data_IF_852631040922
#
_entry.id   IF_852631040922
#
_cell.length_a   1.000
_cell.length_b   1.000
_cell.length_c   1.000
_cell.angle_alpha   90.00
_cell.angle_beta   90.00
_cell.angle_gamma   90.00
#
_symmetry.space_group_name_H-M   'P 1'
#
loop_
_entity.id
_entity.type
_entity.pdbx_description
1 polymer ?
#
# COMPACT_ATOMS: atom_id res chain seq x y z
N UNK A 1 -11.20 14.10 -0.34
CA UNK A 1 -12.10 13.37 0.92
C UNK A 1 -12.21 12.25 -0.34
N UNK A 2 -11.57 10.79 -0.22
CA UNK A 2 -12.09 9.57 -0.43
C UNK A 2 -12.35 8.37 0.47
N UNK A 3 -13.37 7.31 -0.18
CA UNK A 3 -12.89 6.03 0.16
C UNK A 3 -13.02 4.80 -0.51
N UNK A 4 -12.14 4.31 -0.26
CA UNK A 4 -12.06 2.83 -1.55
C UNK A 4 -12.72 1.70 -0.33
N UNK A 5 -13.00 0.75 -0.92
CA UNK A 5 -13.46 -0.56 0.05
C UNK A 5 -13.33 -2.02 -1.36
N UNK A 6 -12.82 -2.57 -1.52
CA UNK A 6 -12.10 -3.75 -1.91
C UNK A 6 -12.64 -4.79 -0.88
N UNK A 7 -13.58 -5.98 -1.77
CA UNK A 7 -13.88 -7.34 -1.14
C UNK A 7 -13.33 -8.26 -2.06
N UNK A 8 -12.68 -9.34 -2.41
CA UNK A 8 -12.96 -10.20 -3.07
C UNK A 8 -12.30 -11.37 -2.48
N UNK A 9 -13.15 -12.76 -3.01
CA UNK A 9 -13.38 -13.86 -3.17
C UNK A 9 -12.87 -15.03 -3.95
N UNK A 10 -12.07 -15.64 -3.10
CA UNK A 10 -11.81 -16.88 -4.85
C UNK A 10 -11.81 -18.16 -3.38
N UNK A 11 -12.12 -19.12 -4.52
CA UNK A 11 -12.56 -20.53 -4.25
C UNK A 11 -11.84 -21.06 -5.12
N UNK A 12 -11.21 -22.03 -4.96
CA UNK A 12 -10.31 -23.25 -5.44
C UNK A 12 -10.36 -24.72 -4.75
N UNK A 13 -11.15 -25.35 -5.63
CA UNK A 13 -11.31 -26.97 -5.61
C UNK A 13 -13.15 -26.98 -4.95
N UNK A 14 -13.71 -27.85 -5.02
CA UNK A 14 -15.24 -28.24 -4.88
C UNK A 14 -15.25 -29.91 -4.53
N UNK A 15 -14.70 -29.46 -2.97
CA UNK A 15 -15.04 -30.74 -2.42
C UNK A 15 -13.88 -31.98 -2.11
N UNK A 16 -14.24 -32.74 -3.32
CA UNK A 16 -13.18 -34.23 -3.66
C UNK A 16 -11.55 -33.33 -4.01
N UNK A 17 -11.86 -32.44 -4.41
CA UNK A 17 -10.06 -32.39 -5.18
C UNK A 17 -8.70 -32.27 -4.13
N UNK A 18 -8.05 -32.69 -4.35
CA UNK A 18 -6.29 -32.68 -3.66
C UNK A 18 -6.58 -31.08 -3.40
N UNK A 19 -6.96 -29.71 -3.89
CA UNK A 19 -7.10 -28.57 -3.65
C UNK A 19 -8.33 -28.14 -2.86
N UNK A 20 -8.35 -27.56 -1.99
CA UNK A 20 -9.47 -27.18 -1.47
C UNK A 20 -9.60 -26.03 -0.43
N UNK A 21 -9.41 -24.97 -0.59
CA UNK A 21 -9.61 -22.97 -0.19
C UNK A 21 -10.63 -22.57 -0.67
N UNK A 22 -10.75 -21.62 0.30
CA UNK A 22 -11.20 -20.20 0.40
C UNK A 22 -10.93 -18.90 -0.04
N UNK A 23 -10.27 -18.27 -0.30
CA UNK A 23 -9.47 -16.95 0.23
C UNK A 23 -10.74 -15.70 0.07
N UNK A 24 -10.16 -14.61 1.46
CA UNK A 24 -11.29 -13.43 1.68
C UNK A 24 -9.74 -12.66 1.55
N UNK A 25 -10.24 -11.50 0.40
CA UNK A 25 -9.30 -10.57 0.52
C UNK A 25 -10.23 -9.20 0.71
N UNK A 26 -9.61 -8.28 1.59
CA UNK A 26 -10.26 -7.12 1.98
C UNK A 26 -9.42 -6.02 2.03
N UNK A 27 -9.75 -4.69 1.41
CA UNK A 27 -8.82 -3.65 1.54
C UNK A 27 -9.78 -2.31 1.53
N UNK A 28 -8.99 -1.57 2.40
CA UNK A 28 -10.21 -0.57 3.05
C UNK A 28 -8.87 0.67 2.91
N UNK A 29 -9.14 1.96 2.31
CA UNK A 29 -8.61 2.89 2.05
C UNK A 29 -9.58 4.58 2.40
N UNK A 30 -8.76 5.23 3.37
CA UNK A 30 -9.50 6.52 3.85
C UNK A 30 -8.45 7.69 3.41
N UNK A 31 -9.14 8.70 2.57
CA UNK A 31 -8.15 9.90 2.53
C UNK A 31 -9.53 11.31 3.01
N UNK A 32 -8.60 11.77 4.26
CA UNK A 32 -9.06 12.90 5.12
C UNK A 32 -7.92 14.04 4.78
N UNK A 33 -9.02 14.97 4.49
CA UNK A 33 -8.07 16.19 4.39
C UNK A 33 -8.55 16.71 5.70
N UNK A 34 -7.29 17.55 6.13
CA UNK A 34 -7.06 18.20 7.81
C UNK A 34 -7.01 19.68 7.40
N UNK A 35 -6.18 20.28 7.56
CA UNK A 35 -6.46 21.76 7.22
C UNK A 35 -5.63 22.37 5.67
N UNK A 36 -5.90 23.17 4.88
CA UNK A 36 -6.08 23.41 3.62
C UNK A 36 -5.58 22.26 2.90
N UNK A 37 -4.37 22.17 1.98
CA UNK A 37 -4.61 21.13 1.16
C UNK A 37 -3.27 19.96 1.95
N UNK A 38 -3.65 19.59 3.26
CA UNK A 38 -2.98 18.35 4.06
C UNK A 38 -3.98 17.65 3.94
N UNK A 39 -3.32 16.68 3.89
CA UNK A 39 -4.28 15.45 4.04
C UNK A 39 -3.64 14.08 4.58
N UNK A 40 -4.35 13.27 5.31
CA UNK A 40 -4.26 12.14 5.77
C UNK A 40 -4.42 10.80 4.98
N UNK A 41 -4.27 9.75 4.74
CA UNK A 41 -4.66 8.05 4.04
C UNK A 41 -4.28 7.05 5.49
N UNK A 42 -4.96 6.29 5.42
CA UNK A 42 -5.69 5.69 6.15
C UNK A 42 -5.72 4.32 5.09
N UNK A 43 -4.85 2.81 4.82
CA UNK A 43 -5.30 1.76 4.50
C UNK A 43 -4.92 0.26 5.59
N UNK A 44 -6.10 -0.46 5.64
CA UNK A 44 -6.27 -1.27 6.28
C UNK A 44 -6.44 -2.68 5.39
N UNK A 45 -5.86 -3.37 5.11
CA UNK A 45 -5.86 -4.89 4.61
C UNK A 45 -6.08 -6.40 5.37
N UNK A 46 -6.61 -7.49 4.79
CA UNK A 46 -6.49 -8.75 5.22
C UNK A 46 -6.63 -9.80 4.30
N UNK A 47 -5.98 -10.36 4.71
CA UNK A 47 -5.96 -11.80 3.60
C UNK A 47 -6.69 -12.76 4.27
N UNK A 48 -7.19 -13.44 4.59
CA UNK A 48 -7.80 -14.93 5.21
C UNK A 48 -8.10 -15.85 4.20
N UNK A 49 -7.64 -17.11 4.54
CA UNK A 49 -7.86 -18.74 3.96
C UNK A 49 -8.05 -19.59 5.06
N UNK A 50 -8.96 -20.02 4.49
CA UNK A 50 -10.18 -20.99 4.97
C UNK A 50 -9.85 -22.66 4.02
N UNK A 51 -10.16 -23.54 4.54
CA UNK A 51 -10.33 -24.64 3.68
C UNK A 51 -9.04 -25.79 4.73
N UNK A 52 -9.05 -26.96 3.92
CA UNK A 52 -8.02 -27.82 4.56
C UNK A 52 -6.88 -28.64 4.01
N UNK A 53 -7.21 -28.07 2.82
CA UNK A 53 -5.97 -28.51 1.72
C UNK A 53 -5.63 -27.20 1.03
N UNK A 54 -4.65 -26.87 1.68
CA UNK A 54 -4.08 -24.83 1.31
C UNK A 54 -2.80 -25.65 0.56
N UNK A 55 -2.18 -25.42 -0.09
CA UNK A 55 -1.06 -25.51 -1.14
C UNK A 55 0.10 -24.08 -0.92
N UNK A 56 1.28 -24.17 -0.74
CA UNK A 56 2.00 -23.64 0.00
C UNK A 56 1.99 -22.13 -1.58
N UNK A 57 1.63 -22.34 -2.44
CA UNK A 57 1.98 -21.80 -3.59
C UNK A 57 0.38 -20.35 -3.40
N UNK A 58 -0.35 -20.68 -2.53
CA UNK A 58 -1.64 -19.92 -2.30
C UNK A 58 -1.57 -19.05 -0.98
N UNK A 59 -0.48 -18.83 -0.58
CA UNK A 59 0.27 -18.53 0.96
C UNK A 59 0.22 -16.91 0.73
N UNK A 60 -0.07 -16.14 1.51
CA UNK A 60 0.28 -14.71 1.89
C UNK A 60 1.77 -14.09 1.66
N UNK A 61 2.50 -13.07 1.14
CA UNK A 61 3.41 -12.67 1.48
C UNK A 61 3.87 -11.24 1.66
N UNK A 62 4.71 -10.79 2.74
CA UNK A 62 4.74 -9.66 3.06
C UNK A 62 6.19 -9.42 2.57
N UNK A 63 6.67 -8.46 1.68
CA UNK A 63 8.07 -8.69 1.00
C UNK A 63 7.77 -8.40 -0.68
N UNK A 64 6.82 -8.43 -0.74
CA UNK A 64 6.51 -8.46 -2.19
C UNK A 64 5.72 -7.41 -2.88
N UNK A 65 4.31 -8.06 -3.24
CA UNK A 65 2.96 -7.12 -3.44
C UNK A 65 2.92 -6.02 -2.23
N UNK A 66 2.54 -6.64 -1.13
CA UNK A 66 2.55 -5.79 0.07
C UNK A 66 4.00 -5.81 0.70
N UNK A 67 4.33 -4.50 1.29
CA UNK A 67 5.33 -3.91 2.39
C UNK A 67 5.49 -3.43 2.97
N UNK A 68 5.92 -3.37 4.15
CA UNK A 68 6.71 -2.78 5.26
C UNK A 68 7.34 -1.70 4.83
N UNK A 69 7.23 -0.55 4.37
CA UNK A 69 8.09 0.49 4.16
C UNK A 69 9.22 0.63 5.25
N UNK A 70 10.76 0.52 5.12
CA UNK A 70 11.61 0.34 5.64
C UNK A 70 12.57 -0.67 6.46
N UNK A 71 11.41 -2.01 6.05
CA UNK A 71 11.65 -3.60 6.62
C UNK A 71 11.38 -4.05 4.71
N UNK A 72 12.25 -3.60 3.39
CA UNK A 72 12.59 -4.84 2.36
C UNK A 72 13.46 -6.17 2.49
N UNK A 73 14.20 -5.98 3.61
CA UNK A 73 15.28 -7.01 3.61
C UNK A 73 14.77 -8.77 3.95
N UNK A 74 13.14 -8.54 4.46
CA UNK A 74 12.32 -9.34 5.18
C UNK A 74 11.05 -9.85 4.56
N UNK A 75 10.91 -11.28 3.84
CA UNK A 75 9.94 -11.33 3.32
C UNK A 75 9.47 -12.58 4.44
N UNK A 76 8.20 -12.45 4.84
CA UNK A 76 7.20 -13.11 5.41
C UNK A 76 6.07 -13.75 4.88
N UNK A 77 6.39 -14.97 5.41
CA UNK A 77 5.36 -15.76 4.49
C UNK A 77 4.28 -16.67 5.64
N UNK A 78 2.48 -16.62 5.28
CA UNK A 78 1.81 -17.46 6.04
C UNK A 78 0.40 -17.37 5.22
N UNK A 79 0.01 -18.25 6.04
CA UNK A 79 -1.51 -18.56 5.41
C UNK A 79 -2.52 -17.47 5.38
N UNK A 80 -2.82 -16.43 5.92
CA UNK A 80 -3.28 -15.03 6.65
C UNK A 80 -2.35 -13.98 6.39
N UNK A 81 -2.93 -12.86 6.30
CA UNK A 81 -1.96 -11.49 6.47
C UNK A 81 -2.79 -10.65 6.81
N UNK A 82 -2.50 -9.50 7.35
CA UNK A 82 -3.26 -8.52 7.72
C UNK A 82 -2.17 -7.23 7.87
N UNK A 83 -2.36 -5.85 7.63
CA UNK A 83 -1.64 -5.09 7.43
C UNK A 83 -2.16 -3.88 7.77
N UNK A 84 -1.55 -2.54 8.00
CA UNK A 84 -2.41 -1.28 8.15
C UNK A 84 -0.86 -0.33 7.44
N UNK A 85 -1.49 1.00 7.21
CA UNK A 85 -0.48 1.90 6.42
C UNK A 85 -1.07 3.42 6.73
N UNK A 86 -0.76 4.10 6.89
CA UNK A 86 -0.80 5.47 7.42
C UNK A 86 0.04 6.69 6.79
N UNK A 87 -0.33 7.34 6.14
CA UNK A 87 0.28 8.46 5.43
C UNK A 87 -0.24 9.96 5.50
N UNK A 88 0.84 10.35 6.09
CA UNK A 88 0.49 12.01 6.35
C UNK A 88 0.85 13.25 5.05
N UNK A 89 0.49 13.65 3.89
CA UNK A 89 1.14 14.64 3.34
C UNK A 89 0.91 15.99 3.56
N UNK A 90 1.69 16.41 3.60
CA UNK A 90 2.01 18.25 3.95
C UNK A 90 2.54 18.60 1.97
N UNK A 91 1.78 19.67 1.73
CA UNK A 91 1.76 20.07 0.15
C UNK A 91 3.31 21.25 0.57
N UNK A 92 4.42 21.13 -0.09
CA UNK A 92 5.51 22.29 -0.21
C UNK A 92 5.15 22.95 -1.02
N UNK A 93 4.53 22.71 -2.44
CA UNK A 93 4.52 22.84 -3.78
C UNK A 93 3.42 22.28 -4.03
N UNK A 94 2.33 23.72 -4.46
CA UNK A 94 1.01 23.03 -5.68
C UNK A 94 -0.22 22.19 -5.01
N UNK A 95 -0.98 21.88 -5.70
CA UNK A 95 -0.97 21.93 -7.22
C UNK A 95 -0.44 22.87 -8.10
N UNK A 96 -0.01 22.94 -9.14
CA UNK A 96 -0.17 23.98 -9.95
C UNK A 96 -0.33 23.09 -11.58
N UNK A 97 -1.35 24.16 -12.27
CA UNK A 97 -1.83 23.60 -13.57
C UNK A 97 -1.08 24.73 -14.72
N UNK A 98 -0.14 23.74 -15.39
CA UNK A 98 0.33 24.45 -16.58
C UNK A 98 -0.73 24.18 -18.02
N UNK A 99 -0.86 24.46 -18.97
CA UNK A 99 -1.63 24.66 -20.28
C UNK A 99 -0.85 24.83 -21.43
N UNK A 100 -0.55 23.64 -22.04
CA UNK A 100 0.20 24.00 -23.30
C UNK A 100 -1.05 24.27 -24.68
N UNK A 101 -1.16 25.48 -25.10
CA UNK A 101 -2.43 26.09 -25.63
C UNK A 101 -2.13 24.95 -27.50
N UNK A 102 -0.65 24.48 -27.49
CA UNK A 102 -0.15 23.73 -29.02
C UNK A 102 -0.69 22.70 -28.96
N UNK A 103 -0.99 21.70 -27.75
CA UNK A 103 -0.97 20.66 -27.87
C UNK A 103 -2.16 19.85 -28.55
N UNK A 104 -2.29 19.15 -29.67
CA UNK A 104 -2.93 18.77 -30.41
C UNK A 104 -4.06 17.97 -30.19
N UNK A 105 -3.68 17.42 -28.63
CA UNK A 105 -4.73 16.62 -28.24
C UNK A 105 -5.20 17.04 -27.01
N UNK A 106 -6.72 17.70 -26.53
CA UNK A 106 -6.73 18.67 -25.53
C UNK A 106 -6.57 17.95 -23.84
N UNK A 107 -7.03 16.92 -24.08
CA UNK A 107 -6.68 16.18 -23.10
C UNK A 107 -5.23 15.94 -21.84
N UNK A 108 -4.61 16.05 -22.74
CA UNK A 108 -3.05 15.85 -22.52
C UNK A 108 -2.75 17.73 -22.64
N UNK A 109 -3.68 18.64 -22.70
CA UNK A 109 -2.99 19.98 -22.08
C UNK A 109 -2.71 20.60 -21.24
N UNK A 110 -3.42 20.35 -20.15
CA UNK A 110 -3.20 20.54 -18.60
C UNK A 110 -2.62 19.51 -18.31
N UNK A 111 -1.33 19.97 -17.63
CA UNK A 111 0.08 19.45 -16.51
C UNK A 111 -0.37 19.46 -15.33
N UNK A 112 -0.15 19.03 -14.85
CA UNK A 112 -0.52 19.31 -13.18
C UNK A 112 1.03 18.83 -12.35
N UNK A 113 1.60 19.72 -11.67
CA UNK A 113 2.85 19.24 -10.84
C UNK A 113 2.60 19.80 -9.64
N UNK A 114 3.26 19.39 -8.71
CA UNK A 114 3.29 19.68 -7.32
C UNK A 114 3.83 18.68 -6.46
N UNK A 115 4.33 19.14 -5.24
CA UNK A 115 5.37 18.33 -4.17
C UNK A 115 4.92 18.09 -3.12
N UNK A 116 4.85 17.00 -2.19
CA UNK A 116 4.46 16.99 -1.27
C UNK A 116 5.42 16.01 -0.21
N UNK A 117 5.39 16.90 1.18
CA UNK A 117 6.39 16.25 2.05
C UNK A 117 5.44 15.33 2.56
N UNK A 118 5.58 13.69 2.85
CA UNK A 118 5.18 12.40 3.17
C UNK A 118 5.89 12.15 4.64
N UNK A 119 5.13 11.52 5.58
CA UNK A 119 5.31 10.79 6.82
C UNK A 119 4.57 9.92 6.99
N UNK A 120 4.90 8.48 6.89
CA UNK A 120 4.60 7.30 6.92
C UNK A 120 4.59 6.37 7.78
N UNK A 121 3.49 5.47 8.72
CA UNK A 121 3.83 4.54 9.30
C UNK A 121 3.13 3.00 9.01
N UNK A 122 3.61 2.45 8.75
CA UNK A 122 3.21 0.71 7.92
C UNK A 122 3.81 -0.02 8.97
N UNK A 123 2.84 -1.41 9.02
CA UNK A 123 2.78 -2.14 9.71
C UNK A 123 2.15 -3.45 9.35
N UNK A 124 2.70 -4.37 9.23
CA UNK A 124 1.70 -6.27 8.52
C UNK A 124 2.67 -6.97 9.36
N UNK A 125 1.64 -8.42 9.61
CA UNK A 125 2.05 -9.84 10.29
C UNK A 125 1.39 -10.68 8.61
N UNK A 126 1.83 -11.60 8.86
CA UNK A 126 1.40 -12.94 8.44
C UNK A 126 1.54 -13.89 9.78
N UNK A 127 0.42 -15.39 9.54
CA UNK A 127 0.20 -15.56 10.43
C UNK A 127 -0.23 -17.31 9.73
N UNK A 128 -0.60 -18.64 10.72
CA UNK A 128 -1.01 -19.53 9.85
C UNK A 128 -2.00 -20.01 10.90
N UNK A 129 -3.24 -20.47 10.15
CA UNK A 129 -5.00 -20.53 10.51
C UNK A 129 -5.01 -20.00 11.44
N UNK A 130 -4.81 -20.80 12.83
CA UNK A 130 -5.34 -20.09 14.04
C UNK A 130 -4.40 -19.53 15.28
N UNK A 131 -3.29 -18.82 14.89
CA UNK A 131 -2.25 -18.42 15.44
C UNK A 131 -1.85 -16.89 15.09
N UNK A 132 -2.98 -16.10 15.34
CA UNK A 132 -2.73 -14.92 15.26
C UNK A 132 -2.05 -14.15 16.42
N UNK A 133 -0.89 -13.56 16.35
CA UNK A 133 -0.02 -12.70 17.26
C UNK A 133 0.19 -12.00 17.19
N UNK A 134 0.10 -10.75 17.40
CA UNK A 134 0.97 -9.19 17.41
C UNK A 134 2.65 -9.36 17.61
N UNK A 135 2.72 -10.42 18.23
CA UNK A 135 4.20 -9.86 18.50
C UNK A 135 5.05 -10.16 17.26
N UNK A 136 4.49 -11.26 16.23
CA UNK A 136 5.81 -11.01 15.29
C UNK A 136 5.44 -9.98 14.04
N UNK A 137 4.86 -8.75 14.63
CA UNK A 137 4.71 -7.77 13.51
C UNK A 137 5.25 -7.30 12.66
N UNK A 138 6.40 -6.49 11.85
CA UNK A 138 6.85 -5.58 11.34
C UNK A 138 6.56 -4.77 11.36
N UNK A 139 7.26 -3.72 11.47
CA UNK A 139 6.69 -1.79 11.06
C UNK A 139 8.02 -1.44 10.87
N UNK A 140 7.45 -0.56 10.43
CA UNK A 140 8.28 0.80 9.57
C UNK A 140 7.74 1.87 9.52
N UNK A 141 8.40 2.87 10.18
CA UNK A 141 7.67 4.48 9.19
C UNK A 141 9.27 5.61 9.14
N UNK A 142 8.84 6.71 8.37
CA UNK A 142 9.65 7.14 7.51
C UNK A 142 9.30 8.94 7.27
N UNK A 143 9.65 9.34 6.40
CA UNK A 143 9.33 10.24 5.64
C UNK A 143 10.02 10.21 4.21
N UNK A 144 9.24 11.38 3.43
CA UNK A 144 10.11 11.26 2.17
C UNK A 144 9.44 12.53 1.14
N UNK A 145 9.77 12.54 -0.13
CA UNK A 145 8.89 13.69 -0.90
C UNK A 145 8.36 13.20 -2.30
N UNK A 146 7.25 13.21 -2.35
CA UNK A 146 6.20 12.73 -3.39
C UNK A 146 6.57 14.25 -4.37
N UNK A 147 6.63 14.03 -6.20
CA UNK A 147 6.98 15.04 -6.69
C UNK A 147 5.26 14.16 -7.11
N UNK A 148 4.66 15.27 -7.51
CA UNK A 148 3.01 15.14 -8.20
C UNK A 148 3.59 15.54 -9.86
N UNK A 149 3.53 14.73 -10.40
CA UNK A 149 3.94 14.55 -12.51
C UNK A 149 2.42 14.83 -13.07
N UNK A 150 2.70 15.12 -14.12
CA UNK A 150 1.48 15.01 -15.28
C UNK A 150 0.63 13.36 -15.43
N UNK A 151 0.05 13.51 -15.47
CA UNK A 151 -0.62 11.72 -15.52
C UNK A 151 -1.00 11.60 -14.84
N UNK A 152 -1.33 12.27 -13.36
CA UNK A 152 -1.21 11.20 -12.48
C UNK A 152 -0.43 10.42 -12.30
N UNK A 153 1.07 10.75 -12.59
CA UNK A 153 2.57 10.07 -11.84
C UNK A 153 2.96 10.30 -11.04
N UNK A 154 2.82 9.78 -9.98
CA UNK A 154 3.65 10.04 -8.59
C UNK A 154 5.19 9.22 -8.57
N UNK A 155 6.41 10.11 -8.77
CA UNK A 155 7.50 9.73 -8.04
C UNK A 155 7.64 10.13 -6.73
N UNK A 156 8.03 8.89 -5.68
CA UNK A 156 8.52 9.18 -4.23
C UNK A 156 10.25 8.43 -3.79
N UNK A 157 10.47 9.64 -3.20
CA UNK A 157 11.86 9.33 -2.97
C UNK A 157 11.49 9.85 -1.26
N UNK A 158 11.78 8.34 -0.48
CA UNK A 158 11.31 8.13 1.04
C UNK A 158 12.63 7.27 2.08
N UNK A 159 12.90 7.89 3.02
CA UNK A 159 13.66 7.17 4.07
C UNK A 159 12.68 6.30 4.73
N UNK A 160 12.67 5.15 5.09
CA UNK A 160 12.13 4.04 6.05
C UNK A 160 12.86 3.36 6.71
N UNK A 161 12.41 3.86 7.91
CA UNK A 161 13.26 2.68 9.07
C UNK A 161 12.28 1.91 9.62
N UNK A 162 13.17 0.44 10.15
CA UNK A 162 12.43 -0.50 10.88
C UNK A 162 12.41 -0.57 12.27
N UNK A 163 11.84 -1.39 12.71
CA UNK A 163 12.04 -1.62 14.22
C UNK A 163 13.18 -1.65 15.04
N UNK A 164 14.13 -1.27 14.26
CA UNK A 164 15.39 -1.77 14.73
C UNK A 164 16.39 0.09 13.95
N UNK A 165 15.80 0.77 13.94
CA UNK A 165 16.08 1.29 13.47
C UNK A 165 17.15 1.72 11.74
N UNK A 166 17.27 0.32 11.59
CA UNK A 166 18.01 0.72 10.35
C UNK A 166 17.02 1.54 9.45
N UNK A 167 17.70 2.42 9.19
CA UNK A 167 17.48 2.98 7.39
C UNK A 167 17.35 2.25 5.82
N UNK A 168 16.09 2.94 4.96
CA UNK A 168 16.37 2.02 4.25
C UNK A 168 16.16 3.21 2.80
N UNK A 169 16.68 3.43 1.75
CA UNK A 169 16.04 4.81 0.93
C UNK A 169 15.34 3.57 -0.14
N UNK A 170 13.98 4.35 -0.67
CA UNK A 170 13.10 3.88 -1.15
C UNK A 170 13.14 5.01 -2.45
N UNK A 171 13.09 3.95 -3.55
CA UNK A 171 12.45 4.99 -4.23
C UNK A 171 11.36 4.04 -5.12
N UNK A 172 10.07 4.72 -5.68
CA UNK A 172 9.27 4.11 -6.34
C UNK A 172 8.44 5.12 -6.99
N UNK A 173 8.06 4.73 -8.59
CA UNK A 173 7.21 5.49 -9.28
C UNK A 173 5.99 4.84 -9.75
N UNK A 174 5.12 5.57 -9.44
CA UNK A 174 3.57 4.58 -9.75
C UNK A 174 2.66 5.99 -10.09
N UNK A 175 1.41 5.65 -9.81
CA UNK A 175 0.05 6.33 -9.61
C UNK A 175 -0.49 6.17 -8.47
N UNK A 176 -0.65 7.12 -8.01
CA UNK A 176 -1.28 6.73 -6.31
C UNK A 176 -2.37 6.39 -6.36
N UNK A 177 -2.39 5.55 -5.22
CA UNK A 177 -3.64 4.80 -4.84
C UNK A 177 -4.43 5.08 -4.30
#
# INVERSE_FOLDING_TARGET
KGEHISIAVKKCGFGESEVDYSNLWIDLRKYIPIISNWSIGFRGFTGLTFGNRLPNYSHYFIGYSERVRGEFSKILEGENVAGFSTELRVPIFGPTYVVLPEMPIPQFAILRYGMNLAFFFDAGEVWDRYKFIWKKAEYGFGFGIHFLLPYSVIIRTEIGFNKNLKGQFIFDAGVSF
#
